data_IF_272441538091
#
_entry.id   IF_272441538091
#
_cell.length_a   1.000
_cell.length_b   1.000
_cell.length_c   1.000
_cell.angle_alpha   90.00
_cell.angle_beta   90.00
_cell.angle_gamma   90.00
#
_symmetry.space_group_name_H-M   'P 1'
#
loop_
_entity.id
_entity.type
_entity.pdbx_description
1 polymer ?
#
# COMPACT_ATOMS: atom_id res chain seq x y z
N UNK A 1 1.75 -25.17 1.77
CA UNK A 1 1.12 -24.72 0.61
C UNK A 1 -0.77 -24.23 1.32
N UNK A 2 -0.87 -24.00 2.47
CA UNK A 2 -2.37 -23.26 2.96
C UNK A 2 -1.90 -21.91 2.96
N UNK A 3 -1.00 -21.63 3.50
CA UNK A 3 -0.74 -20.04 3.63
C UNK A 3 -0.64 -19.20 2.55
N UNK A 4 -0.30 -19.69 1.35
CA UNK A 4 -0.32 -18.86 0.23
C UNK A 4 -1.78 -18.58 -0.91
N UNK A 5 -2.76 -19.27 0.01
CA UNK A 5 -4.04 -19.07 -0.08
C UNK A 5 -4.60 -17.65 0.66
N UNK A 6 -3.99 -17.22 1.71
CA UNK A 6 -4.51 -16.27 2.86
C UNK A 6 -4.18 -14.60 2.31
N UNK A 7 -3.18 -14.86 1.64
CA UNK A 7 -2.17 -13.37 0.64
C UNK A 7 -3.28 -13.16 -0.34
N UNK A 8 -3.63 -13.75 -0.88
CA UNK A 8 -5.08 -13.49 -1.90
C UNK A 8 -6.22 -13.37 -1.89
N UNK A 9 -6.65 -12.93 -0.41
CA UNK A 9 -7.89 -12.79 -0.31
C UNK A 9 -7.99 -11.30 0.20
N UNK A 10 -6.96 -11.18 0.89
CA UNK A 10 -6.90 -9.17 1.50
C UNK A 10 -6.54 -8.69 0.04
N UNK A 11 -5.88 -9.09 -0.78
CA UNK A 11 -5.28 -8.22 -2.14
C UNK A 11 -6.97 -9.00 -3.03
N UNK A 12 -7.85 -9.42 -2.81
CA UNK A 12 -8.87 -9.91 -3.77
C UNK A 12 -9.53 -8.93 -3.35
N UNK A 13 -9.71 -7.83 -2.56
CA UNK A 13 -10.57 -6.72 -2.46
C UNK A 13 -9.96 -5.56 -3.27
N UNK A 14 -8.63 -5.52 -3.13
CA UNK A 14 -7.94 -4.33 -4.00
C UNK A 14 -7.62 -4.47 -5.20
N UNK A 15 -7.84 -5.71 -5.85
CA UNK A 15 -7.25 -6.46 -7.58
C UNK A 15 -8.48 -6.96 -8.47
N UNK A 16 -10.00 -6.15 -8.44
CA UNK A 16 -10.45 -6.64 -9.12
C UNK A 16 -10.73 -5.33 -10.57
N UNK A 17 -9.84 -4.72 -10.71
CA UNK A 17 -9.53 -3.82 -11.67
C UNK A 17 -8.39 -4.21 -12.25
N UNK A 18 -7.45 -5.30 -13.02
CA UNK A 18 -6.69 -5.37 -13.99
C UNK A 18 -7.15 -6.36 -14.91
N UNK A 19 -7.15 -6.05 -16.16
CA UNK A 19 -8.11 -6.35 -17.57
C UNK A 19 -7.09 -7.69 -17.66
N UNK A 20 -7.44 -8.98 -18.05
CA UNK A 20 -7.12 -9.74 -18.89
C UNK A 20 -7.17 -9.11 -20.12
N UNK A 21 -5.30 -8.82 -20.69
CA UNK A 21 -5.50 -9.21 -21.99
C UNK A 21 -3.87 -10.35 -22.17
N UNK A 22 -5.09 -11.42 -23.10
CA UNK A 22 -4.12 -12.42 -23.09
C UNK A 22 -3.08 -12.21 -24.49
N UNK A 23 -1.97 -12.39 -24.75
CA UNK A 23 -1.46 -11.99 -25.83
C UNK A 23 0.24 -12.57 -25.59
N UNK A 24 0.22 -13.94 -26.13
CA UNK A 24 0.86 -14.57 -26.61
C UNK A 24 2.16 -13.88 -27.81
N UNK A 25 3.08 -14.14 -27.64
CA UNK A 25 4.40 -13.91 -28.67
C UNK A 25 5.95 -14.03 -28.42
N UNK A 26 6.45 -15.21 -28.45
CA UNK A 26 7.66 -15.66 -28.14
C UNK A 26 8.80 -14.90 -29.12
N UNK A 27 10.16 -14.99 -28.23
CA UNK A 27 11.61 -15.48 -28.53
C UNK A 27 12.37 -14.09 -29.41
N UNK A 28 13.71 -13.93 -28.55
CA UNK A 28 14.60 -14.27 -29.30
C UNK A 28 15.72 -13.40 -27.70
N UNK A 29 16.61 -14.06 -27.77
CA UNK A 29 17.99 -13.98 -26.84
C UNK A 29 18.86 -13.56 -27.45
N UNK A 30 19.12 -12.09 -27.17
CA UNK A 30 20.77 -11.76 -27.10
C UNK A 30 21.31 -11.16 -26.05
N UNK A 31 22.84 -12.05 -25.64
CA UNK A 31 23.37 -11.18 -24.47
C UNK A 31 24.08 -10.04 -24.53
N UNK A 32 24.56 -9.20 -23.58
CA UNK A 32 26.02 -8.31 -23.85
C UNK A 32 25.92 -7.84 -22.41
N UNK A 33 27.17 -8.15 -21.98
CA UNK A 33 27.25 -7.78 -20.16
C UNK A 33 27.69 -6.13 -20.36
N UNK A 34 27.71 -5.28 -19.48
CA UNK A 34 28.74 -4.77 -18.83
C UNK A 34 27.86 -4.06 -17.59
N UNK A 35 29.30 -3.87 -16.46
CA UNK A 35 29.29 -3.39 -15.07
C UNK A 35 29.56 -2.11 -15.28
N UNK A 36 28.63 -1.60 -14.32
CA UNK A 36 29.15 0.00 -13.73
C UNK A 36 28.65 -0.34 -11.85
N UNK A 37 29.72 -0.54 -11.64
CA UNK A 37 29.28 -0.28 -9.61
C UNK A 37 29.14 1.51 -9.47
N UNK A 38 27.90 1.33 -8.68
CA UNK A 38 27.99 2.35 -7.93
C UNK A 38 27.76 2.25 -6.44
N UNK A 39 28.80 2.84 -5.72
CA UNK A 39 28.62 2.98 -4.27
C UNK A 39 27.33 3.15 -3.41
N UNK A 40 26.56 2.42 -3.05
CA UNK A 40 25.91 2.99 -1.68
C UNK A 40 26.61 3.74 -1.09
N UNK A 41 26.07 4.98 -0.27
CA UNK A 41 26.22 5.85 0.43
C UNK A 41 24.93 5.79 1.32
N UNK A 42 25.12 5.00 2.45
CA UNK A 42 24.25 5.47 3.72
C UNK A 42 24.49 6.58 4.30
N UNK A 43 23.07 7.24 4.10
CA UNK A 43 23.21 9.00 5.16
C UNK A 43 22.47 8.42 6.34
N UNK A 44 23.68 8.52 7.45
CA UNK A 44 22.53 7.69 8.75
C UNK A 44 22.37 9.87 8.97
N UNK A 45 20.80 9.39 9.43
CA UNK A 45 20.25 10.66 9.98
C UNK A 45 20.04 10.01 11.44
N UNK A 46 20.84 9.73 12.59
CA UNK A 46 20.05 9.77 13.89
C UNK A 46 19.81 10.89 14.17
N UNK A 47 18.73 11.39 14.85
CA UNK A 47 18.39 11.92 16.14
C UNK A 47 16.99 12.37 15.94
N UNK A 48 16.10 11.68 16.73
CA UNK A 48 14.48 12.20 17.16
C UNK A 48 13.72 10.96 17.27
N UNK A 49 13.77 10.04 17.42
CA UNK A 49 12.71 8.72 17.11
C UNK A 49 12.42 8.12 19.00
N UNK A 50 12.61 8.85 19.88
CA UNK A 50 12.37 8.23 21.03
C UNK A 50 10.74 8.71 21.44
N UNK A 51 10.51 9.94 21.36
CA UNK A 51 9.41 10.47 21.88
C UNK A 51 8.33 10.20 21.10
N UNK A 52 8.50 9.63 19.23
CA UNK A 52 7.46 9.42 18.14
C UNK A 52 7.43 8.08 18.53
N UNK A 53 7.92 6.82 19.04
CA UNK A 53 7.94 5.62 19.22
C UNK A 53 7.29 5.58 20.82
N UNK A 54 7.11 5.96 21.45
CA UNK A 54 6.32 6.18 23.25
C UNK A 54 4.97 6.17 22.91
N UNK A 55 4.75 7.46 21.91
CA UNK A 55 3.21 8.10 21.56
C UNK A 55 2.76 6.84 20.86
N UNK A 56 3.24 6.35 20.25
CA UNK A 56 2.62 5.40 18.52
C UNK A 56 2.42 3.99 19.69
N UNK A 57 3.33 3.33 20.18
CA UNK A 57 3.25 2.64 21.52
C UNK A 57 1.97 2.69 22.26
N UNK A 58 1.34 3.41 22.80
CA UNK A 58 0.63 4.45 23.62
C UNK A 58 -1.03 4.08 22.55
N UNK A 59 -0.71 4.59 21.83
CA UNK A 59 -2.02 4.61 20.61
C UNK A 59 -2.13 3.03 20.60
N UNK A 60 -1.70 2.09 20.45
CA UNK A 60 -1.46 0.33 19.86
C UNK A 60 -2.07 -0.06 20.97
N UNK A 61 -1.84 0.05 22.78
CA UNK A 61 -2.44 -0.45 23.24
C UNK A 61 -4.10 -0.17 23.93
N UNK A 62 -3.94 1.12 23.12
CA UNK A 62 -5.77 1.66 23.38
C UNK A 62 -6.46 0.94 22.57
N UNK A 63 -6.15 0.66 21.24
CA UNK A 63 -6.68 -0.41 20.38
C UNK A 63 -7.44 -2.23 20.87
N UNK A 64 -6.00 -2.58 21.63
CA UNK A 64 -6.53 -3.60 22.09
C UNK A 64 -7.72 -4.04 23.47
N UNK A 65 -8.57 -4.18 23.08
CA UNK A 65 -10.40 -4.80 23.85
C UNK A 65 -9.57 -5.52 24.73
N UNK A 66 -10.35 -5.33 26.30
CA UNK A 66 -9.80 -6.20 27.13
C UNK A 66 -10.06 -8.06 27.10
N UNK A 67 -10.75 -8.28 25.87
CA UNK A 67 -10.66 -9.75 25.65
C UNK A 67 -10.06 -9.74 24.43
N UNK A 68 -8.98 -9.78 24.46
CA UNK A 68 -8.24 -10.50 23.16
C UNK A 68 -8.70 -9.63 22.01
N UNK A 69 -9.04 -8.62 21.59
CA UNK A 69 -9.54 -8.19 20.16
C UNK A 69 -9.24 -7.24 19.73
N UNK A 70 -9.10 -6.64 18.93
CA UNK A 70 -8.53 -5.44 17.89
C UNK A 70 -9.98 -4.93 17.65
N UNK A 71 -10.52 -3.46 17.56
CA UNK A 71 -11.20 -2.72 16.66
C UNK A 71 -10.57 -2.12 15.63
N UNK A 72 -11.23 -2.07 14.50
CA UNK A 72 -10.31 -1.16 13.24
C UNK A 72 -11.81 -0.73 12.16
N UNK A 73 -11.68 0.41 11.73
CA UNK A 73 -12.60 0.75 11.22
C UNK A 73 -11.98 0.90 9.40
N UNK A 74 -12.67 0.48 8.48
CA UNK A 74 -12.07 0.80 7.20
C UNK A 74 -13.01 1.98 6.66
N UNK A 75 -12.73 2.93 6.05
CA UNK A 75 -13.43 4.30 5.26
C UNK A 75 -14.34 3.86 4.09
N UNK A 76 -15.42 4.38 4.08
CA UNK A 76 -16.38 3.97 3.02
C UNK A 76 -16.05 4.01 1.43
N UNK A 77 -14.43 5.24 1.48
CA UNK A 77 -14.25 5.90 0.24
C UNK A 77 -12.96 4.33 -0.06
N UNK A 78 -12.63 3.69 0.60
CA UNK A 78 -11.55 2.48 0.30
C UNK A 78 -12.59 1.16 -0.19
N UNK A 79 -13.35 1.03 0.89
CA UNK A 79 -14.39 -0.13 0.51
C UNK A 79 -15.46 -0.05 -0.56
N UNK A 80 -15.34 1.08 -1.19
CA UNK A 80 -16.85 1.22 -1.95
C UNK A 80 -17.71 0.61 -1.71
N UNK A 81 -18.44 -0.24 -2.47
CA UNK A 81 -19.64 -0.90 -3.01
C UNK A 81 -19.47 -2.46 -1.76
N UNK A 82 -18.24 -2.50 -1.33
CA UNK A 82 -17.84 -3.99 -0.65
C UNK A 82 -18.14 -3.48 0.82
N UNK A 83 -19.11 -2.71 0.93
CA UNK A 83 -19.47 -2.49 2.62
C UNK A 83 -20.67 -3.68 2.53
N UNK A 84 -20.10 -4.61 3.68
CA UNK A 84 -20.94 -5.70 4.15
C UNK A 84 -20.97 -6.24 5.64
N UNK A 85 -22.06 -6.54 6.44
CA UNK A 85 -22.09 -6.51 7.58
C UNK A 85 -21.92 -7.98 7.84
N UNK A 86 -22.10 -9.23 6.62
CA UNK A 86 -21.99 -10.24 6.57
C UNK A 86 -20.69 -10.75 6.93
N UNK A 87 -19.81 -11.07 7.35
CA UNK A 87 -18.58 -12.19 7.43
C UNK A 87 -18.44 -13.25 6.12
N UNK A 88 -18.00 -13.44 5.54
CA UNK A 88 -17.90 -14.58 4.64
C UNK A 88 -16.94 -15.24 5.39
N UNK A 89 -16.91 -16.67 5.42
CA UNK A 89 -15.79 -17.88 5.65
C UNK A 89 -14.77 -17.66 5.97
N UNK A 90 -14.46 -16.94 4.99
CA UNK A 90 -12.69 -16.84 4.67
C UNK A 90 -12.39 -15.62 5.72
N UNK A 91 -13.42 -14.70 5.70
CA UNK A 91 -12.86 -13.84 6.88
C UNK A 91 -12.91 -14.27 8.12
N UNK A 92 -14.01 -15.21 8.56
CA UNK A 92 -14.19 -15.61 10.36
C UNK A 92 -12.75 -16.73 10.06
N UNK A 93 -11.88 -17.42 9.09
CA UNK A 93 -11.19 -18.20 9.49
C UNK A 93 -9.75 -17.12 9.40
N UNK A 94 -9.63 -15.97 9.27
CA UNK A 94 -8.60 -14.83 9.33
C UNK A 94 -8.78 -14.16 10.77
N UNK A 95 -10.13 -14.64 11.71
CA UNK A 95 -10.11 -14.15 12.80
C UNK A 95 -11.02 -12.90 12.82
N UNK A 96 -11.75 -12.46 11.94
CA UNK A 96 -12.74 -11.70 11.97
C UNK A 96 -13.21 -12.09 12.71
N UNK A 97 -14.71 -11.32 13.91
CA UNK A 97 -15.80 -11.47 14.70
C UNK A 97 -16.86 -11.15 14.11
N UNK A 98 -16.92 -10.07 13.58
CA UNK A 98 -18.15 -9.14 13.49
C UNK A 98 -17.60 -7.86 12.83
N UNK A 99 -18.49 -7.44 11.82
CA UNK A 99 -18.48 -6.54 10.93
C UNK A 99 -19.98 -5.42 11.35
N UNK A 100 -19.76 -4.08 11.28
CA UNK A 100 -20.70 -2.95 11.52
C UNK A 100 -20.19 -2.35 10.67
N UNK A 101 -21.41 -1.99 9.52
CA UNK A 101 -21.50 -0.52 8.77
C UNK A 101 -22.08 0.52 9.55
N UNK A 102 -21.08 1.21 9.41
CA UNK A 102 -21.70 2.64 9.90
C UNK A 102 -22.96 3.84 9.29
N UNK A 103 -23.23 4.97 10.15
CA UNK A 103 -24.04 5.60 8.90
C UNK A 103 -23.35 6.51 7.99
N UNK A 104 -21.54 6.65 8.03
CA UNK A 104 -21.28 7.31 6.99
C UNK A 104 -20.82 6.14 6.05
N UNK A 105 -20.76 5.00 5.90
CA UNK A 105 -20.61 3.91 5.20
C UNK A 105 -19.32 3.45 5.25
N UNK A 106 -18.74 3.62 6.84
CA UNK A 106 -17.34 3.40 6.96
C UNK A 106 -17.85 1.88 7.35
N UNK A 107 -16.70 0.79 7.90
CA UNK A 107 -16.83 -0.63 8.41
C UNK A 107 -16.23 -0.69 9.75
N UNK A 108 -16.65 -0.95 10.53
CA UNK A 108 -16.03 -1.50 11.70
C UNK A 108 -15.37 -3.02 11.87
N UNK A 109 -14.48 -3.27 11.97
CA UNK A 109 -14.20 -4.93 12.01
C UNK A 109 -14.11 -4.78 13.69
N UNK A 110 -14.50 -6.07 14.11
CA UNK A 110 -13.53 -6.85 15.39
C UNK A 110 -13.06 -7.72 15.01
N UNK A 111 -11.37 -8.17 15.39
CA UNK A 111 -10.69 -9.16 14.58
C UNK A 111 -9.86 -9.74 15.95
N UNK A 112 -9.43 -11.18 15.92
CA UNK A 112 -9.02 -11.48 17.15
C UNK A 112 -7.09 -10.78 17.07
N UNK A 113 -6.85 -10.57 18.02
CA UNK A 113 -5.39 -9.59 18.28
C UNK A 113 -4.53 -10.32 17.50
N UNK A 114 -3.89 -11.44 18.22
CA UNK A 114 -3.09 -12.43 17.38
C UNK A 114 -3.14 -12.61 16.15
N UNK A 115 -3.87 -12.73 14.64
CA UNK A 115 -4.37 -12.87 13.76
C UNK A 115 -4.39 -11.49 13.30
N UNK A 116 -4.97 -10.55 13.81
CA UNK A 116 -5.04 -9.05 13.35
C UNK A 116 -2.78 -8.30 13.18
N UNK A 117 -2.18 -8.68 14.12
CA UNK A 117 -1.12 -8.75 14.05
C UNK A 117 -0.20 -9.29 12.55
N UNK A 118 -0.48 -10.65 12.40
CA UNK A 118 -0.01 -11.32 11.34
C UNK A 118 -0.63 -10.97 10.11
N UNK A 119 -2.04 -10.43 10.09
CA UNK A 119 -2.69 -9.93 8.88
C UNK A 119 -1.75 -8.70 8.72
N UNK A 120 -1.66 -7.79 9.43
CA UNK A 120 -1.10 -6.23 9.03
C UNK A 120 0.42 -6.63 8.68
N UNK A 121 1.57 -7.77 9.64
CA UNK A 121 2.85 -8.10 8.65
C UNK A 121 2.73 -7.95 7.46
N UNK A 122 1.14 -9.38 7.12
CA UNK A 122 1.56 -9.80 6.03
C UNK A 122 0.86 -8.63 4.75
N UNK A 123 0.10 -7.94 5.28
CA UNK A 123 -0.52 -7.25 4.03
C UNK A 123 0.70 -5.74 3.81
N UNK A 124 1.79 -5.50 4.73
CA UNK A 124 2.91 -4.12 4.62
C UNK A 124 3.50 -5.08 3.80
N UNK A 125 3.92 -6.27 3.22
CA UNK A 125 4.61 -7.23 2.64
C UNK A 125 4.41 -7.27 1.59
N UNK A 126 2.84 -7.39 0.98
CA UNK A 126 2.26 -7.69 -0.20
C UNK A 126 2.38 -6.04 -0.70
N UNK A 127 1.53 -5.16 0.32
CA UNK A 127 1.62 -2.98 -0.44
C UNK A 127 3.13 -3.24 -0.61
N UNK A 128 4.45 -3.52 -0.05
CA UNK A 128 5.69 -3.22 -0.39
C UNK A 128 5.74 -3.89 -1.85
N UNK A 129 5.35 -5.31 -1.91
CA UNK A 129 5.61 -5.77 -3.21
C UNK A 129 4.45 -5.47 -4.50
N UNK A 130 3.98 -5.07 -4.08
CA UNK A 130 2.67 -4.52 -5.14
C UNK A 130 3.36 -2.89 -5.14
N UNK A 131 4.62 -2.33 -4.72
CA UNK A 131 5.02 -1.06 -4.96
C UNK A 131 5.73 -1.50 -5.94
N UNK A 132 6.87 -2.30 -5.59
CA UNK A 132 7.87 -2.77 -6.48
C UNK A 132 7.62 -3.28 -7.49
N UNK A 133 6.97 -4.09 -7.79
CA UNK A 133 6.27 -4.26 -8.90
C UNK A 133 5.74 -3.46 -10.31
N UNK A 134 5.35 -2.05 -9.40
CA UNK A 134 5.20 -0.81 -10.54
C UNK A 134 6.58 -0.19 -11.42
N UNK A 135 7.44 -0.94 -10.84
CA UNK A 135 9.00 -0.78 -11.37
C UNK A 135 9.74 -1.69 -12.58
N UNK A 136 8.54 -2.55 -12.83
CA UNK A 136 8.89 -4.00 -13.78
C UNK A 136 8.90 -3.61 -15.38
N UNK A 137 8.48 -2.19 -15.65
CA UNK A 137 7.99 -1.65 -17.00
C UNK A 137 6.65 -2.29 -18.04
N UNK A 138 6.03 -3.49 -17.46
CA UNK A 138 5.08 -3.78 -18.04
C UNK A 138 3.72 -3.06 -18.05
N UNK A 139 3.35 -2.89 -17.13
CA UNK A 139 1.97 -1.72 -16.98
C UNK A 139 2.90 0.10 -16.93
N UNK A 140 3.35 0.09 -15.48
CA UNK A 140 4.51 0.97 -15.74
C UNK A 140 5.53 1.84 -16.98
N UNK A 141 5.35 2.28 -17.84
CA UNK A 141 6.78 2.48 -18.57
C UNK A 141 8.29 3.40 -17.86
N UNK A 142 7.65 4.70 -17.20
CA UNK A 142 8.13 5.80 -16.91
C UNK A 142 9.08 5.59 -15.59
N UNK A 143 8.10 4.51 -14.65
CA UNK A 143 8.15 4.53 -13.13
C UNK A 143 10.20 3.20 -12.96
N UNK A 144 10.89 4.39 -12.26
CA UNK A 144 12.03 3.33 -12.19
C UNK A 144 12.71 2.77 -10.77
N UNK A 145 12.06 3.48 -9.92
CA UNK A 145 12.10 3.29 -8.28
C UNK A 145 10.66 3.71 -7.69
N UNK A 146 10.93 3.32 -6.51
CA UNK A 146 9.61 3.66 -5.53
C UNK A 146 10.20 3.07 -4.09
N UNK A 147 10.47 4.65 -3.61
CA UNK A 147 10.92 4.64 -2.10
C UNK A 147 10.04 4.93 -1.17
N UNK A 148 9.92 4.29 0.05
CA UNK A 148 8.92 4.47 1.26
C UNK A 148 9.34 4.06 1.85
N UNK A 149 9.12 4.92 3.28
CA UNK A 149 9.13 5.03 4.75
C UNK A 149 8.36 3.76 5.12
N UNK A 150 8.62 3.58 7.03
CA UNK A 150 8.36 1.97 7.27
C UNK A 150 6.64 1.94 7.66
N UNK A 151 5.70 3.15 7.56
CA UNK A 151 4.80 3.16 7.66
C UNK A 151 3.63 3.23 5.89
N UNK A 152 4.68 3.48 5.16
CA UNK A 152 3.88 3.61 3.95
C UNK A 152 2.91 5.25 4.16
N UNK A 153 3.59 6.05 4.65
CA UNK A 153 2.97 7.46 5.03
C UNK A 153 3.45 8.31 3.86
N UNK A 154 4.77 7.97 3.16
CA UNK A 154 5.69 8.89 2.39
C UNK A 154 5.86 8.02 1.20
N UNK A 155 5.74 7.67 -0.16
CA UNK A 155 5.55 7.20 -1.03
C UNK A 155 6.39 8.19 -1.95
N UNK A 156 7.40 7.59 -2.62
CA UNK A 156 7.96 8.39 -3.75
C UNK A 156 8.60 7.42 -5.35
N UNK A 157 7.58 7.73 -6.35
CA UNK A 157 7.86 7.20 -7.42
C UNK A 157 9.01 7.95 -8.14
N UNK A 158 10.03 7.33 -8.52
CA UNK A 158 11.34 7.47 -9.43
C UNK A 158 10.84 7.37 -11.30
N UNK A 159 10.54 8.67 -11.27
CA UNK A 159 9.89 8.69 -12.80
C UNK A 159 11.23 8.93 -13.78
N UNK A 160 11.68 7.87 -14.87
CA UNK A 160 12.45 8.19 -15.94
C UNK A 160 12.67 9.24 -16.67
N UNK A 161 11.47 10.25 -17.03
CA UNK A 161 11.21 10.91 -17.97
C UNK A 161 9.51 11.81 -17.97
N UNK A 162 9.59 13.36 -17.11
CA UNK A 162 8.78 13.94 -16.33
C UNK A 162 7.42 13.80 -17.34
N UNK A 163 8.12 14.00 -18.97
CA UNK A 163 7.33 15.07 -19.98
C UNK A 163 6.53 13.76 -20.56
N UNK A 164 7.10 12.33 -20.34
CA UNK A 164 6.76 11.26 -21.06
C UNK A 164 5.61 10.43 -19.99
N UNK A 165 5.66 10.85 -18.19
CA UNK A 165 4.95 10.60 -17.40
C UNK A 165 3.39 11.20 -17.76
N UNK A 166 3.83 12.95 -17.37
CA UNK A 166 2.83 13.50 -18.21
C UNK A 166 1.71 13.40 -18.98
N UNK A 167 2.48 12.93 -20.20
CA UNK A 167 1.29 12.17 -21.52
C UNK A 167 1.06 10.37 -20.72
N UNK A 168 1.33 10.21 -20.02
CA UNK A 168 0.76 8.88 -20.09
C UNK A 168 -0.41 8.76 -19.16
N UNK A 169 -1.77 8.36 -19.64
CA UNK A 169 -2.53 8.45 -18.66
C UNK A 169 -2.51 7.08 -17.71
N UNK A 170 -1.78 5.55 -18.50
CA UNK A 170 -1.51 4.65 -17.25
C UNK A 170 -0.29 5.03 -16.04
N UNK A 171 1.10 5.88 -16.56
CA UNK A 171 1.54 5.97 -15.77
C UNK A 171 1.27 6.87 -14.71
N UNK A 172 0.51 7.72 -14.91
CA UNK A 172 -0.63 8.98 -14.07
C UNK A 172 -1.16 7.71 -12.96
N UNK A 173 -1.66 7.10 -13.19
CA UNK A 173 -2.77 6.15 -12.63
C UNK A 173 -1.54 5.12 -11.52
N UNK A 174 -0.39 5.67 -11.62
CA UNK A 174 0.14 5.35 -10.18
C UNK A 174 -0.08 5.33 -9.02
N UNK A 175 -0.17 6.97 -9.28
CA UNK A 175 0.16 7.83 -8.08
C UNK A 175 -1.37 7.55 -7.39
N UNK A 176 -2.24 7.19 -7.94
CA UNK A 176 -3.62 6.97 -7.26
C UNK A 176 -3.71 5.62 -6.71
N UNK A 177 -2.94 4.08 -7.30
CA UNK A 177 -2.80 2.76 -6.92
C UNK A 177 -1.57 3.12 -5.34
N UNK A 178 -0.55 3.96 -5.86
CA UNK A 178 0.16 4.01 -4.63
C UNK A 178 -0.27 4.62 -3.35
N UNK A 179 -1.28 5.68 -3.42
CA UNK A 179 -1.89 6.72 -2.95
C UNK A 179 -2.96 5.49 -1.72
N UNK A 180 -3.67 4.57 -2.43
CA UNK A 180 -4.53 3.43 -2.06
C UNK A 180 -4.14 2.67 -1.18
N UNK A 181 -2.91 1.93 -1.82
CA UNK A 181 -2.14 1.06 -1.08
C UNK A 181 -1.38 1.69 0.07
N UNK A 182 -0.86 3.03 0.56
CA UNK A 182 -0.49 3.56 1.52
C UNK A 182 -1.80 3.78 2.45
N UNK A 183 -2.97 4.38 1.92
CA UNK A 183 -4.00 4.70 3.16
C UNK A 183 -4.90 2.90 3.14
N UNK A 184 -4.72 2.52 2.42
CA UNK A 184 -5.35 1.09 2.94
C UNK A 184 -4.55 0.31 4.25
N UNK A 185 -2.93 0.38 4.14
CA UNK A 185 -2.00 -0.05 5.02
C UNK A 185 -2.24 0.93 6.22
N UNK A 186 -2.93 1.99 6.28
CA UNK A 186 -3.14 3.19 7.40
C UNK A 186 -3.95 3.02 8.23
N UNK A 187 -5.32 2.84 7.43
CA UNK A 187 -6.54 2.15 7.92
C UNK A 187 -6.71 0.61 8.86
N UNK A 188 -5.95 -0.17 8.24
CA UNK A 188 -5.87 -1.70 8.63
C UNK A 188 -4.87 -1.22 10.04
N UNK A 189 -3.88 -0.36 9.62
CA UNK A 189 -3.19 -0.17 11.60
C UNK A 189 -4.05 0.55 12.46
N UNK A 190 -5.61 0.94 11.75
CA UNK A 190 -6.09 2.03 12.56
C UNK A 190 -6.34 3.27 12.90
N UNK A 191 -5.14 3.96 12.10
CA UNK A 191 -4.73 4.99 11.79
C UNK A 191 -6.05 5.71 11.32
N UNK A 192 -6.73 7.23 12.11
CA UNK A 192 -7.97 7.56 11.23
C UNK A 192 -7.82 9.21 10.82
N UNK A 193 -6.63 9.58 11.58
CA UNK A 193 -6.48 10.94 10.70
C UNK A 193 -5.01 10.96 10.11
N UNK A 194 -4.29 9.82 8.93
CA UNK A 194 -3.97 9.90 8.37
C UNK A 194 -3.05 10.40 7.36
N UNK A 195 -2.44 11.10 6.66
CA UNK A 195 -1.76 11.40 5.19
C UNK A 195 -1.00 10.86 4.43
N UNK A 196 -1.00 10.15 3.29
CA UNK A 196 -0.41 9.54 2.77
C UNK A 196 -0.03 10.18 1.59
N UNK A 197 1.23 10.46 1.14
CA UNK A 197 2.07 11.83 0.50
C UNK A 197 2.52 10.70 -0.90
N UNK A 198 2.40 10.75 -2.03
CA UNK A 198 2.53 10.39 -3.19
C UNK A 198 3.47 11.78 -3.83
N UNK A 199 4.85 11.51 -4.16
CA UNK A 199 5.75 12.19 -4.75
C UNK A 199 6.33 12.00 -5.88
N UNK A 200 6.12 12.39 -6.99
CA UNK A 200 7.12 12.34 -8.31
C UNK A 200 8.50 12.73 -8.36
N UNK A 201 9.64 12.00 -8.41
CA UNK A 201 10.73 12.20 -8.50
C UNK A 201 11.54 11.82 -10.16
N UNK A 202 11.79 13.39 -10.75
CA UNK A 202 12.74 13.30 -11.28
C UNK A 202 14.29 11.85 -11.22
N UNK A 203 14.04 11.20 -11.96
CA UNK A 203 15.48 10.59 -11.54
C UNK A 203 16.84 10.89 -12.26
N UNK A 204 16.54 11.30 -13.02
CA UNK A 204 18.40 12.41 -13.54
C UNK A 204 18.53 13.52 -12.40
N UNK A 205 17.60 14.54 -11.73
CA UNK A 205 18.08 15.16 -11.05
C UNK A 205 18.00 15.39 -9.67
N UNK A 206 17.17 14.40 -9.53
CA UNK A 206 16.54 13.77 -7.94
C UNK A 206 15.28 15.04 -7.53
N UNK A 207 15.19 15.98 -8.32
CA UNK A 207 14.18 16.65 -8.17
C UNK A 207 12.53 16.35 -7.35
N UNK A 208 12.13 16.44 -6.89
CA UNK A 208 10.29 16.46 -6.77
C UNK A 208 9.82 17.33 -7.46
N UNK A 209 9.02 16.96 -8.80
CA UNK A 209 8.20 17.98 -9.44
C UNK A 209 6.74 17.80 -9.21
N UNK A 210 6.29 16.53 -8.53
CA UNK A 210 4.95 16.59 -8.13
C UNK A 210 4.65 16.07 -7.14
N UNK A 211 3.39 16.49 -6.17
CA UNK A 211 3.09 15.96 -4.65
C UNK A 211 1.50 15.40 -4.57
N UNK A 212 0.80 14.43 -4.49
CA UNK A 212 -0.66 14.01 -3.71
C UNK A 212 -0.12 13.86 -2.44
N UNK A 213 -1.63 14.34 -2.13
CA UNK A 213 -2.24 13.88 -0.55
C UNK A 213 -2.78 13.50 -0.34
N UNK A 214 -3.57 12.17 -0.16
CA UNK A 214 -4.18 11.38 0.20
C UNK A 214 -4.86 11.13 1.41
N UNK A 215 -6.33 10.89 1.74
CA UNK A 215 -7.46 10.67 0.37
C UNK A 215 -7.67 11.99 0.16
N UNK A 216 -7.13 13.03 0.61
CA UNK A 216 -8.18 14.28 -0.33
C UNK A 216 -7.83 14.14 -1.88
N UNK A 217 -6.80 13.46 -2.09
CA UNK A 217 -7.03 13.47 -3.74
C UNK A 217 -7.52 12.04 -4.74
N UNK A 218 -8.38 11.39 -3.63
CA UNK A 218 -9.43 10.50 -4.15
C UNK A 218 -10.78 11.55 -4.86
N UNK A 219 -10.87 12.96 -4.21
CA UNK A 219 -11.95 13.39 -4.56
C UNK A 219 -11.80 14.36 -5.49
N UNK A 220 -10.59 14.60 -6.78
CA UNK A 220 -9.85 15.63 -7.42
C UNK A 220 -10.51 14.88 -8.97
#
# INVERSE_FOLDING_TARGET
MRFQRLALSLTALCCLAVFSACGKSAVEEAALEDQADVPSQAVTAEESSEDAEQEKASEEADRKLQDGTVEITISGELLGENAVEELSEEQKDMGYQSATVNADGSVTYVIDSEKYEIALIELRKESVKALEAMTNGEVYRTIRGVLYDDNLETITLVVSNQAEFEQSATDSFSVWQAGLTGCLYQEMRGEQDYIVTVNLQDSASGDIFSSAAFPEAFNQ
#
